data_IF_340736002400
#
_entry.id   IF_340736002400
#
_cell.length_a   1.000
_cell.length_b   1.000
_cell.length_c   1.000
_cell.angle_alpha   90.00
_cell.angle_beta   90.00
_cell.angle_gamma   90.00
#
_symmetry.space_group_name_H-M   'P 1'
#
loop_
_entity.id
_entity.type
_entity.pdbx_description
1 polymer ?
#
# COMPACT_ATOMS: atom_id res chain seq x y z
N UNK A 1 27.76 24.62 -8.30
CA UNK A 1 27.42 24.39 -6.04
C UNK A 1 26.63 23.93 -6.50
N UNK A 2 26.73 22.55 -5.87
CA UNK A 2 25.60 21.31 -5.25
C UNK A 2 24.68 22.50 -4.24
N UNK A 3 23.24 22.55 -4.83
CA UNK A 3 22.14 23.07 -3.93
C UNK A 3 22.14 22.19 -2.97
N UNK A 4 22.37 22.60 -1.63
CA UNK A 4 22.24 22.20 -0.39
C UNK A 4 20.59 22.11 -0.27
N UNK A 5 20.30 20.48 -0.32
CA UNK A 5 18.62 19.97 -0.26
C UNK A 5 17.90 20.51 1.34
N UNK A 6 17.24 21.35 1.01
CA UNK A 6 16.23 21.77 2.00
C UNK A 6 16.31 20.49 3.00
N UNK A 7 16.55 20.54 3.98
CA UNK A 7 16.58 19.33 4.90
C UNK A 7 14.83 18.83 5.76
N UNK A 8 14.27 19.55 5.31
CA UNK A 8 12.68 19.60 5.86
C UNK A 8 12.51 18.79 4.30
N UNK A 9 12.61 18.68 2.89
CA UNK A 9 12.15 17.44 1.95
C UNK A 9 11.69 16.36 2.19
N UNK A 10 10.90 15.81 1.80
CA UNK A 10 10.58 14.50 1.76
C UNK A 10 12.07 13.63 0.78
N UNK A 11 12.73 13.24 1.05
CA UNK A 11 13.85 12.26 0.54
C UNK A 11 12.75 10.54 -0.23
N UNK A 12 12.14 10.32 0.49
CA UNK A 12 11.45 8.76 -0.08
C UNK A 12 10.09 8.87 -0.02
N UNK A 13 8.93 8.48 -0.87
CA UNK A 13 7.71 7.86 -0.43
C UNK A 13 7.48 7.45 0.86
N UNK A 14 6.34 7.98 1.64
CA UNK A 14 5.67 7.94 2.53
C UNK A 14 6.29 8.89 3.83
N UNK A 15 7.05 9.41 3.61
CA UNK A 15 7.91 10.75 4.87
C UNK A 15 6.84 11.70 5.01
N UNK A 16 6.23 12.14 4.18
CA UNK A 16 5.50 13.31 4.26
C UNK A 16 3.79 13.47 4.37
N UNK A 17 3.44 11.91 4.56
CA UNK A 17 1.95 11.95 4.44
C UNK A 17 1.28 11.51 3.21
N UNK A 18 0.01 11.34 3.59
CA UNK A 18 -0.43 10.74 1.91
C UNK A 18 -1.00 12.29 1.37
N UNK A 19 -1.21 13.47 1.85
CA UNK A 19 -1.35 14.88 1.20
C UNK A 19 -0.07 14.74 0.24
N UNK A 20 -0.43 15.92 -0.54
CA UNK A 20 0.24 16.92 -1.87
C UNK A 20 1.24 16.87 -1.41
N UNK A 21 1.86 16.70 0.57
CA UNK A 21 3.07 17.72 0.91
C UNK A 21 4.31 16.98 0.65
N UNK A 22 5.51 18.03 0.47
CA UNK A 22 6.89 17.81 -0.01
C UNK A 22 7.66 18.05 0.97
N UNK A 23 6.80 19.02 2.61
CA UNK A 23 7.52 19.06 3.28
C UNK A 23 7.74 17.68 4.66
N UNK A 24 8.68 17.38 5.47
CA UNK A 24 8.35 16.66 6.13
C UNK A 24 7.71 17.51 7.45
N UNK A 25 6.96 16.99 8.22
CA UNK A 25 6.28 17.77 9.35
C UNK A 25 6.86 17.50 10.72
N UNK A 26 7.74 17.92 11.62
CA UNK A 26 8.74 17.92 12.76
C UNK A 26 7.91 18.39 14.11
N UNK A 27 7.04 19.53 14.15
CA UNK A 27 6.00 19.92 15.22
C UNK A 27 4.65 19.16 15.48
N UNK A 28 4.17 18.63 16.67
CA UNK A 28 3.72 18.21 17.16
C UNK A 28 2.70 19.36 17.80
N UNK A 29 1.45 18.95 17.82
CA UNK A 29 0.52 19.79 18.42
C UNK A 29 -0.34 18.81 19.25
N UNK A 30 -1.06 18.70 20.56
CA UNK A 30 -1.80 17.54 20.97
C UNK A 30 -3.13 17.99 22.11
N UNK A 31 -4.28 17.63 21.53
CA UNK A 31 -5.19 17.97 22.34
C UNK A 31 -5.88 16.25 23.45
N UNK A 32 -6.22 16.55 24.27
CA UNK A 32 -6.49 15.12 24.82
C UNK A 32 -7.90 15.16 24.58
N UNK A 33 -8.53 13.76 24.26
CA UNK A 33 -9.87 13.48 24.31
C UNK A 33 -10.62 12.40 25.17
N UNK A 34 -11.61 12.94 25.50
CA UNK A 34 -12.67 11.60 26.19
C UNK A 34 -12.94 10.42 24.76
N UNK A 35 -13.39 9.60 25.03
CA UNK A 35 -13.50 8.14 23.95
C UNK A 35 -14.89 8.74 23.07
N UNK A 36 -15.84 9.58 23.62
CA UNK A 36 -16.71 9.91 23.10
C UNK A 36 -16.47 11.19 21.77
N UNK A 37 -15.57 12.31 22.15
CA UNK A 37 -15.10 13.12 21.55
C UNK A 37 -14.02 12.44 20.48
N UNK A 38 -13.43 11.71 20.84
CA UNK A 38 -12.63 10.58 20.09
C UNK A 38 -13.00 10.43 18.64
N UNK A 39 -14.46 9.72 19.12
CA UNK A 39 -15.24 8.46 18.04
C UNK A 39 -15.99 10.04 16.96
N UNK A 40 -16.40 10.95 17.97
CA UNK A 40 -17.31 12.21 17.35
C UNK A 40 -16.17 12.53 16.37
N UNK A 41 -14.87 12.86 16.69
CA UNK A 41 -13.71 13.89 15.49
C UNK A 41 -13.23 12.62 14.48
N UNK A 42 -13.54 11.21 14.80
CA UNK A 42 -12.85 10.69 13.80
C UNK A 42 -14.46 10.41 12.47
N UNK A 43 -15.81 10.30 13.16
CA UNK A 43 -16.77 10.39 12.47
C UNK A 43 -16.82 11.53 11.68
N UNK A 44 -16.53 12.91 11.71
CA UNK A 44 -16.93 13.56 11.02
C UNK A 44 -15.54 13.72 9.74
N UNK A 45 -14.39 13.25 10.69
CA UNK A 45 -12.72 12.94 9.28
C UNK A 45 -13.49 12.15 8.30
N UNK A 46 -14.52 10.91 8.55
CA UNK A 46 -14.80 10.20 7.71
C UNK A 46 -15.42 10.51 6.99
N UNK A 47 -16.59 10.94 7.47
CA UNK A 47 -17.97 12.01 6.67
C UNK A 47 -17.29 13.01 5.62
N UNK A 48 -16.19 13.77 5.51
CA UNK A 48 -15.60 14.97 4.57
C UNK A 48 -14.64 13.88 3.97
N UNK A 49 -14.84 12.72 3.96
CA UNK A 49 -13.53 11.48 2.82
C UNK A 49 -12.12 11.70 3.56
N UNK A 50 -11.67 12.23 4.69
CA UNK A 50 -10.30 12.44 4.52
C UNK A 50 -9.58 11.20 5.59
N UNK A 51 -8.85 11.08 4.91
CA UNK A 51 -7.96 9.91 5.19
C UNK A 51 -7.31 9.46 6.09
N UNK A 52 -7.19 10.46 6.97
CA UNK A 52 -7.20 10.87 8.73
C UNK A 52 -7.93 11.40 9.40
N UNK A 53 -7.86 11.51 10.98
CA UNK A 53 -8.04 12.81 11.49
C UNK A 53 -7.22 13.81 11.50
N UNK A 54 -5.73 13.55 11.54
CA UNK A 54 -5.19 14.57 11.76
C UNK A 54 -4.89 15.41 10.59
N UNK A 55 -5.20 14.77 9.13
CA UNK A 55 -5.52 15.50 7.82
C UNK A 55 -7.24 16.57 7.69
N UNK A 56 -7.77 15.93 8.26
CA UNK A 56 -9.31 16.41 8.38
C UNK A 56 -8.74 17.55 9.31
N UNK A 57 -8.62 17.42 10.74
CA UNK A 57 -8.13 18.72 11.73
C UNK A 57 -7.31 19.66 11.20
N UNK A 58 -6.27 19.50 10.31
CA UNK A 58 -5.46 20.65 9.41
C UNK A 58 -6.27 21.17 8.40
N UNK A 59 -6.86 20.65 7.56
CA UNK A 59 -7.60 21.47 6.83
C UNK A 59 -8.96 22.26 7.60
N UNK A 60 -9.29 21.73 8.80
CA UNK A 60 -10.20 22.76 9.46
C UNK A 60 -9.11 23.64 10.12
N UNK A 61 -8.22 23.49 10.94
CA UNK A 61 -7.66 24.65 11.84
C UNK A 61 -6.75 25.41 10.79
N UNK A 62 -6.04 25.33 9.93
CA UNK A 62 -5.35 25.93 9.31
C UNK A 62 -5.70 25.58 7.52
N UNK A 63 -6.44 26.49 7.53
CA UNK A 63 -7.11 26.05 5.93
C UNK A 63 -6.36 26.79 4.92
N UNK A 64 -5.56 27.51 5.14
CA UNK A 64 -4.64 28.41 4.38
C UNK A 64 -3.47 27.09 3.75
N UNK A 65 -3.25 26.91 4.62
CA UNK A 65 -2.39 25.36 4.13
C UNK A 65 -2.70 23.92 4.02
N UNK A 66 -3.94 23.83 3.71
CA UNK A 66 -4.52 22.74 3.28
C UNK A 66 -3.93 22.46 2.11
N UNK A 67 -3.78 21.07 2.12
CA UNK A 67 -3.20 20.34 0.62
C UNK A 67 -4.59 19.34 0.61
N UNK A 68 -4.30 19.08 -1.19
CA UNK A 68 -5.35 18.33 -1.64
C UNK A 68 -5.04 16.61 -1.13
N UNK A 69 -5.87 16.06 -0.31
CA UNK A 69 -5.55 14.43 -0.21
C UNK A 69 -5.31 13.79 -1.56
N UNK A 70 -4.04 12.69 -1.62
CA UNK A 70 -3.61 12.09 -2.64
C UNK A 70 -4.63 10.30 -2.86
N UNK A 71 -5.29 10.57 -1.66
CA UNK A 71 -5.78 9.13 -1.18
C UNK A 71 -6.79 9.12 -0.37
N UNK A 72 -8.02 9.10 0.02
CA UNK A 72 -9.34 8.71 0.26
C UNK A 72 -8.67 7.74 1.29
N UNK A 73 -9.65 7.74 2.72
CA UNK A 73 -9.66 6.28 3.86
C UNK A 73 -10.05 4.89 3.15
N UNK A 74 -10.91 5.05 2.63
CA UNK A 74 -11.29 4.10 1.81
C UNK A 74 -10.32 3.37 0.76
N UNK A 75 -9.67 4.17 0.01
CA UNK A 75 -8.68 3.40 -0.73
C UNK A 75 -7.71 3.52 0.17
N UNK A 76 -7.06 3.84 0.90
CA UNK A 76 -6.29 3.64 2.15
C UNK A 76 -6.29 2.33 2.57
N UNK A 77 -7.43 1.95 2.93
CA UNK A 77 -7.77 0.64 3.61
C UNK A 77 -7.70 -0.15 2.32
N UNK A 78 -7.92 -0.20 1.18
CA UNK A 78 -8.04 -0.98 -0.08
C UNK A 78 -6.81 -1.69 0.29
N UNK A 79 -5.54 -0.57 -0.05
CA UNK A 79 -4.17 -0.83 -0.75
C UNK A 79 -3.39 -1.40 0.61
N UNK A 80 -3.51 -0.88 1.95
CA UNK A 80 -2.88 -1.63 2.78
C UNK A 80 -3.53 -3.44 3.01
N UNK A 81 -4.74 -3.39 2.95
CA UNK A 81 -5.56 -5.28 2.58
C UNK A 81 -4.52 -5.61 1.57
N UNK A 82 -4.35 -4.59 0.22
CA UNK A 82 -4.31 -5.40 -1.13
C UNK A 82 -2.58 -5.88 -0.55
N UNK A 83 -1.64 -4.32 -0.17
CA UNK A 83 -0.16 -5.11 0.36
C UNK A 83 -0.03 -6.11 0.91
N UNK A 84 -1.07 -6.06 2.50
CA UNK A 84 -0.91 -7.71 3.30
C UNK A 84 -1.24 -8.74 2.13
N UNK A 85 -2.31 -8.64 1.32
CA UNK A 85 -2.53 -10.55 0.23
C UNK A 85 -1.08 -10.36 -0.01
N UNK A 86 -0.95 -9.48 -1.26
CA UNK A 86 0.57 -9.89 -1.59
C UNK A 86 1.93 -10.14 -0.82
N UNK A 87 1.90 -9.89 0.41
CA UNK A 87 3.22 -9.70 1.31
C UNK A 87 2.81 -11.40 1.98
N UNK A 88 1.54 -11.97 2.02
CA UNK A 88 0.96 -13.62 2.44
C UNK A 88 1.77 -14.20 0.76
N UNK A 89 1.12 -13.90 -0.30
CA UNK A 89 1.86 -14.58 -1.51
C UNK A 89 3.73 -14.71 -1.51
N UNK A 90 4.14 -13.32 -1.31
CA UNK A 90 5.60 -13.75 -1.24
C UNK A 90 5.71 -14.58 -0.48
N UNK A 91 5.74 -14.22 0.73
CA UNK A 91 6.10 -15.30 2.00
C UNK A 91 5.45 -17.02 1.54
N UNK A 92 4.73 -17.24 0.92
CA UNK A 92 4.21 -18.54 0.16
C UNK A 92 5.22 -18.96 -1.11
N UNK A 93 5.77 -17.98 -2.09
CA UNK A 93 6.31 -18.04 -3.67
C UNK A 93 7.95 -18.34 -2.34
N UNK A 94 8.40 -17.54 -1.21
CA UNK A 94 9.45 -17.52 -0.70
C UNK A 94 9.60 -18.91 -0.22
N UNK A 95 8.34 -19.55 0.63
CA UNK A 95 8.48 -21.40 1.62
C UNK A 95 8.59 -22.29 0.12
N UNK A 96 8.00 -22.27 -0.72
CA UNK A 96 8.12 -23.09 -2.09
C UNK A 96 9.70 -23.14 -2.49
N UNK A 97 10.38 -21.96 -2.87
CA UNK A 97 11.46 -21.56 -3.40
C UNK A 97 12.45 -22.05 -2.30
N UNK A 98 12.44 -21.88 -0.80
CA UNK A 98 13.30 -22.65 0.46
C UNK A 98 13.22 -23.93 0.48
N UNK A 99 11.94 -25.17 -0.08
CA UNK A 99 11.30 -26.32 0.13
C UNK A 99 12.59 -26.49 -1.03
N UNK A 100 11.66 -26.29 -2.41
CA UNK A 100 12.86 -26.36 -3.89
C UNK A 100 14.60 -26.60 -3.28
N UNK A 101 14.79 -25.63 -3.21
CA UNK A 101 16.32 -25.04 -2.43
C UNK A 101 16.73 -26.26 -1.22
N UNK A 102 16.03 -26.88 -0.48
CA UNK A 102 16.41 -27.39 0.47
C UNK A 102 16.13 -29.12 -0.31
N UNK A 103 15.49 -29.50 -0.92
CA UNK A 103 15.12 -31.06 -1.54
C UNK A 103 16.40 -31.10 -2.06
N UNK A 104 17.24 -30.23 -2.63
CA UNK A 104 18.42 -30.27 -3.33
C UNK A 104 17.95 -31.40 -4.97
N UNK A 105 16.87 -31.70 -5.11
CA UNK A 105 16.91 -32.54 -5.66
C UNK A 105 15.92 -32.05 -7.29
N UNK A 106 16.93 -31.62 -7.99
CA UNK A 106 16.66 -31.59 -9.62
C UNK A 106 16.58 -33.20 -10.09
N UNK A 107 15.65 -33.92 -9.81
CA UNK A 107 15.27 -35.23 -10.30
C UNK A 107 14.51 -35.71 -11.13
N UNK A 108 13.90 -36.32 -12.02
CA UNK A 108 12.64 -36.33 -12.97
C UNK A 108 11.52 -35.93 -12.64
N UNK A 109 11.42 -36.33 -11.08
CA UNK A 109 10.18 -36.02 -10.53
C UNK A 109 9.94 -34.23 -10.69
N UNK A 110 10.98 -33.39 -10.04
CA UNK A 110 10.39 -32.04 -9.98
C UNK A 110 10.19 -31.21 -11.29
N UNK A 111 11.47 -31.95 -12.19
CA UNK A 111 11.49 -31.62 -13.15
C UNK A 111 10.07 -32.13 -13.96
N UNK A 112 9.72 -33.11 -14.04
CA UNK A 112 8.10 -33.36 -14.18
C UNK A 112 7.16 -32.28 -13.88
N UNK A 113 7.70 -31.87 -12.36
CA UNK A 113 6.20 -31.17 -11.85
C UNK A 113 6.45 -30.10 -12.38
N UNK A 114 7.52 -29.28 -12.59
CA UNK A 114 7.66 -28.00 -13.31
C UNK A 114 7.32 -28.09 -14.76
N UNK A 115 7.53 -29.25 -16.01
CA UNK A 115 6.95 -28.99 -17.13
C UNK A 115 5.48 -29.05 -16.70
N UNK A 116 4.54 -29.92 -16.12
CA UNK A 116 3.47 -29.80 -16.17
C UNK A 116 2.90 -28.33 -15.11
N UNK A 117 3.22 -27.61 -14.35
CA UNK A 117 3.15 -25.95 -13.47
C UNK A 117 2.83 -25.22 -15.09
N UNK A 118 4.02 -25.52 -15.95
CA UNK A 118 4.38 -24.98 -17.15
C UNK A 118 2.86 -24.92 -18.24
N UNK A 119 2.84 -25.98 -18.21
CA UNK A 119 1.75 -26.30 -19.13
C UNK A 119 0.13 -25.69 -18.66
N UNK A 120 0.44 -25.48 -17.12
CA UNK A 120 -1.15 -25.07 -16.52
C UNK A 120 -0.63 -23.65 -17.41
N UNK A 121 0.32 -23.14 -16.64
CA UNK A 121 0.25 -21.42 -17.48
C UNK A 121 0.04 -21.38 -18.55
N UNK A 122 0.60 -21.92 -19.74
CA UNK A 122 0.38 -21.86 -20.92
C UNK A 122 -1.22 -22.15 -21.21
N UNK A 123 -2.23 -23.05 -20.36
CA UNK A 123 -3.44 -22.91 -20.80
C UNK A 123 -4.20 -22.16 -20.33
N UNK A 124 -3.90 -21.70 -19.06
CA UNK A 124 -4.24 -20.07 -18.73
C UNK A 124 -4.26 -19.47 -19.33
N UNK A 125 -3.18 -19.38 -19.84
CA UNK A 125 -2.93 -17.69 -20.96
C UNK A 125 -3.62 -18.11 -21.97
N UNK A 126 -3.93 -19.14 -22.36
CA UNK A 126 -4.67 -19.33 -24.15
C UNK A 126 -5.58 -19.06 -23.85
N UNK A 127 -6.70 -19.31 -22.41
CA UNK A 127 -7.86 -19.61 -22.34
C UNK A 127 -8.33 -17.95 -21.86
N UNK A 128 -7.07 -17.07 -21.11
CA UNK A 128 -7.44 -15.53 -21.65
C UNK A 128 -7.29 -14.92 -22.71
N UNK A 129 -6.61 -15.55 -23.38
CA UNK A 129 -6.18 -14.51 -24.75
C UNK A 129 -7.67 -14.67 -25.72
N UNK A 130 -8.09 -16.23 -25.42
CA UNK A 130 -9.45 -16.81 -26.30
C UNK A 130 -10.91 -15.52 -25.48
N UNK A 131 -10.48 -15.73 -24.10
CA UNK A 131 -11.68 -14.63 -23.03
C UNK A 131 -11.24 -13.14 -23.36
N UNK A 132 -10.19 -12.91 -24.09
CA UNK A 132 -9.93 -11.12 -24.90
C UNK A 132 -10.24 -10.98 -26.22
N UNK A 133 -10.28 -11.78 -27.00
CA UNK A 133 -10.57 -11.82 -28.13
C UNK A 133 -12.12 -11.82 -28.64
N UNK A 134 -12.97 -12.11 -27.37
CA UNK A 134 -15.02 -12.15 -27.65
C UNK A 134 -15.23 -10.89 -27.29
N UNK A 135 -14.57 -9.68 -27.66
CA UNK A 135 -15.17 -8.16 -27.48
C UNK A 135 -15.40 -7.92 -29.31
#
# INVERSE_FOLDING_TARGET
MKKEKDPTLKKRAGQAGVEANKKIRTKRFEIRFTPEEWIALQGRAAETGASSTAIWARAVLLPAHDQSNQETKAEHKLRVQLLASLGKIGSNINQIARSLNRLKVWNESTEGMFKELTKIQEGVRTIADLFKGKK
#
